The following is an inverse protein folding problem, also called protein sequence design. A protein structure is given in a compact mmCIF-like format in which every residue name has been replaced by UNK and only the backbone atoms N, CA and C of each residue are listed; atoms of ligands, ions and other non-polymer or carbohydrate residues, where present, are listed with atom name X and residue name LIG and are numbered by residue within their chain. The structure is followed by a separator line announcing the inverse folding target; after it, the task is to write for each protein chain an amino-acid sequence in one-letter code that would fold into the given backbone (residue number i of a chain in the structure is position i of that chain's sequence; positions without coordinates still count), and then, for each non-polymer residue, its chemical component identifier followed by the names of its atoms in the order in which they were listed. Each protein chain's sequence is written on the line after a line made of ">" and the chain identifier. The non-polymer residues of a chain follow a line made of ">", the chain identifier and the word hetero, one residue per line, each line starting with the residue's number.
data_IF_451258930853
#
_entry.id   IF_451258930853
#
_cell.length_a   1.000
_cell.length_b   1.000
_cell.length_c   1.000
_cell.angle_alpha   90.00
_cell.angle_beta   90.00
_cell.angle_gamma   90.00
#
_symmetry.space_group_name_H-M   'P 1'
#
loop_
_entity.id
_entity.type
_entity.pdbx_description
1 polymer ?
#
# COMPACT_ATOMS: atom_id res chain seq x y z
N UNK A 1 38.53 -13.58 -12.93
CA UNK A 1 37.47 -12.23 -13.53
C UNK A 1 36.38 -12.92 -12.89
N UNK A 2 35.82 -12.42 -11.72
CA UNK A 2 34.72 -12.39 -11.46
C UNK A 2 33.55 -11.66 -11.71
N UNK A 3 33.01 -12.50 -12.83
CA UNK A 3 31.37 -12.39 -12.80
C UNK A 3 30.80 -11.96 -11.76
N UNK A 4 30.52 -10.79 -11.41
CA UNK A 4 29.58 -10.61 -10.30
C UNK A 4 28.22 -9.91 -11.18
N UNK A 5 27.47 -11.93 -11.34
CA UNK A 5 26.06 -11.85 -11.81
C UNK A 5 25.25 -10.36 -10.93
N UNK A 6 24.94 -9.16 -11.40
CA UNK A 6 24.30 -8.52 -10.55
C UNK A 6 23.03 -8.68 -11.19
N UNK A 7 22.36 -9.54 -9.58
CA UNK A 7 21.13 -10.67 -9.16
C UNK A 7 20.02 -9.04 -9.70
N UNK A 8 19.76 -9.24 -10.38
CA UNK A 8 18.49 -7.97 -11.02
C UNK A 8 17.12 -8.42 -10.22
N UNK A 9 16.78 -7.63 -9.06
CA UNK A 9 16.24 -7.62 -8.57
C UNK A 9 14.88 -7.98 -8.50
N UNK A 10 13.65 -8.97 -8.87
CA UNK A 10 12.05 -8.53 -8.92
C UNK A 10 11.34 -7.55 -8.35
N UNK A 11 11.31 -6.16 -9.96
CA UNK A 11 10.57 -5.47 -9.19
C UNK A 11 9.63 -5.41 -10.37
N UNK A 12 8.27 -5.46 -9.61
CA UNK A 12 6.75 -5.17 -10.47
C UNK A 12 6.97 -3.93 -10.77
N UNK A 13 5.91 -3.87 -11.73
CA UNK A 13 5.92 -2.35 -12.35
C UNK A 13 4.37 -2.01 -12.80
N UNK A 14 3.55 -1.05 -12.69
CA UNK A 14 2.79 -0.97 -13.33
C UNK A 14 2.36 0.70 -13.76
N UNK A 15 2.11 0.86 -15.16
CA UNK A 15 2.38 2.32 -15.79
C UNK A 15 1.30 2.62 -16.15
N UNK A 16 1.44 3.60 -16.24
CA UNK A 16 0.22 4.54 -17.26
C UNK A 16 0.85 6.28 -17.43
N UNK A 17 0.73 6.17 -18.52
CA UNK A 17 1.07 7.54 -19.34
C UNK A 17 2.70 7.66 -19.29
N UNK A 18 2.84 8.73 -17.93
CA UNK A 18 4.12 8.89 -17.68
C UNK A 18 4.81 8.32 -15.91
N UNK A 19 3.63 8.05 -15.46
CA UNK A 19 3.82 7.85 -14.31
C UNK A 19 3.97 5.79 -14.26
N UNK A 20 4.80 5.56 -13.50
CA UNK A 20 5.23 4.08 -13.37
C UNK A 20 5.22 3.82 -11.83
N UNK A 21 4.57 2.91 -11.07
CA UNK A 21 4.53 2.31 -9.64
C UNK A 21 5.56 0.87 -9.76
N UNK A 22 6.31 1.05 -8.90
CA UNK A 22 7.38 0.34 -8.61
C UNK A 22 7.46 -0.33 -7.36
N UNK A 23 7.32 -2.00 -7.25
CA UNK A 23 7.07 -2.50 -6.18
C UNK A 23 8.16 -3.48 -6.05
N UNK A 24 9.18 -3.14 -4.78
CA UNK A 24 10.24 -4.66 -4.80
C UNK A 24 10.44 -5.75 -3.94
N UNK A 25 10.44 -6.72 -4.43
CA UNK A 25 10.41 -7.84 -3.19
C UNK A 25 11.38 -7.64 -2.23
N UNK A 26 12.94 -6.72 -2.61
CA UNK A 26 14.03 -7.14 -0.98
C UNK A 26 13.11 -5.59 -0.01
N UNK A 27 12.11 -4.30 -0.71
CA UNK A 27 11.75 -3.48 0.51
C UNK A 27 10.09 -3.97 -0.12
N UNK A 28 9.42 -4.63 0.45
CA UNK A 28 7.94 -4.87 0.07
C UNK A 28 6.83 -3.95 1.25
N UNK A 29 7.58 -4.15 1.71
CA UNK A 29 6.83 -2.79 2.74
C UNK A 29 6.67 -1.12 2.13
N UNK A 30 7.64 -0.88 0.94
CA UNK A 30 7.76 0.25 0.20
C UNK A 30 6.79 -0.07 -1.37
N UNK A 31 6.64 1.10 -1.76
CA UNK A 31 6.46 1.32 -3.15
C UNK A 31 7.57 2.45 -3.32
N UNK A 32 7.40 2.97 -4.65
CA UNK A 32 8.19 3.90 -5.60
C UNK A 32 7.25 4.81 -6.55
N UNK A 33 6.60 5.65 -6.43
CA UNK A 33 6.20 5.97 -7.45
C UNK A 33 7.05 7.65 -8.60
N UNK A 34 7.06 6.99 -9.63
CA UNK A 34 8.13 7.55 -10.50
C UNK A 34 7.22 8.56 -11.88
N UNK A 35 7.77 9.53 -12.22
CA UNK A 35 7.01 10.29 -13.81
C UNK A 35 8.04 10.65 -14.67
N UNK A 36 8.34 10.33 -15.32
CA UNK A 36 9.32 10.43 -16.38
C UNK A 36 10.46 9.66 -15.98
N UNK A 37 10.74 8.49 -15.89
CA UNK A 37 11.69 7.81 -15.05
C UNK A 37 12.28 8.61 -13.29
N UNK A 38 11.64 9.76 -12.92
CA UNK A 38 12.18 10.32 -11.49
C UNK A 38 11.06 9.96 -10.91
N UNK A 39 11.71 9.79 -9.49
CA UNK A 39 11.01 9.17 -8.14
C UNK A 39 10.02 10.46 -7.67
N UNK A 40 8.99 10.83 -7.95
CA UNK A 40 8.05 11.74 -6.87
C UNK A 40 7.77 11.41 -5.92
N UNK A 41 7.18 9.94 -5.68
CA UNK A 41 6.54 9.73 -4.41
C UNK A 41 7.74 8.39 -3.65
N UNK A 42 7.76 8.24 -2.56
CA UNK A 42 8.25 7.01 -1.96
C UNK A 42 6.60 6.49 -0.83
N UNK A 43 6.06 5.98 -0.49
CA UNK A 43 5.48 5.50 0.13
C UNK A 43 6.09 3.88 1.42
N UNK A 44 6.07 4.32 2.61
CA UNK A 44 6.19 3.01 3.30
C UNK A 44 5.11 3.06 4.44
N UNK A 45 4.54 1.07 3.84
CA UNK A 45 3.70 0.46 4.88
C UNK A 45 3.39 0.45 6.39
N UNK A 46 2.38 1.38 7.02
CA UNK A 46 2.77 1.25 8.50
C UNK A 46 1.18 0.52 8.80
N UNK A 47 1.37 -1.14 9.86
CA UNK A 47 0.59 -1.60 9.90
C UNK A 47 0.15 -1.70 11.34
N UNK A 48 -0.83 -0.83 11.88
CA UNK A 48 -0.74 -0.80 13.91
C UNK A 48 -2.45 -1.87 13.83
N UNK A 49 -1.96 -3.01 15.00
CA UNK A 49 -2.89 -3.16 16.19
C UNK A 49 -3.06 -2.81 17.04
N UNK A 50 -4.23 -2.48 17.17
CA UNK A 50 -4.54 -2.20 18.63
C UNK A 50 -3.52 -0.71 19.04
N UNK A 51 -3.11 -0.29 17.39
CA UNK A 51 -2.00 1.60 18.54
C UNK A 51 -1.01 0.92 17.98
N UNK A 52 -0.43 -0.59 18.20
CA UNK A 52 0.95 -1.06 17.90
C UNK A 52 1.07 -1.34 16.56
N UNK A 53 2.79 -1.05 16.39
CA UNK A 53 3.42 -1.09 15.32
C UNK A 53 3.73 -2.61 15.19
N UNK A 54 3.09 -3.63 14.13
CA UNK A 54 3.16 -4.91 13.69
C UNK A 54 4.63 -4.83 12.57
N UNK A 55 5.50 -5.06 12.63
CA UNK A 55 6.85 -5.64 11.69
C UNK A 55 6.40 -6.16 10.51
N UNK A 56 6.18 -5.50 9.32
CA UNK A 56 5.59 -6.52 8.13
C UNK A 56 6.82 -6.61 7.04
N UNK A 57 7.93 -5.60 7.45
CA UNK A 57 9.16 -6.33 6.62
C UNK A 57 9.86 -7.75 6.34
N UNK A 58 9.91 -8.13 7.16
CA UNK A 58 10.11 -9.87 7.16
C UNK A 58 9.13 -11.01 6.67
N UNK A 59 8.22 -10.37 6.22
CA UNK A 59 6.92 -10.88 5.68
C UNK A 59 7.04 -11.62 4.43
N UNK A 60 6.86 -12.77 4.29
CA UNK A 60 6.50 -13.72 3.07
C UNK A 60 5.82 -13.23 2.20
N UNK A 61 5.82 -12.10 1.73
CA UNK A 61 4.92 -11.17 0.47
C UNK A 61 5.42 -11.95 -0.75
N UNK A 62 4.34 -11.91 -1.06
CA UNK A 62 3.86 -12.60 -2.73
C UNK A 62 3.63 -10.92 -3.44
N UNK A 63 3.58 -11.49 -4.73
CA UNK A 63 2.95 -10.41 -6.13
C UNK A 63 2.42 -11.08 -7.35
N UNK A 64 1.86 -10.37 -7.61
CA UNK A 64 1.10 -10.80 -8.91
C UNK A 64 0.95 -9.86 -9.84
N UNK A 65 1.06 -9.59 -11.53
CA UNK A 65 0.59 -8.57 -11.87
C UNK A 65 -0.23 -9.19 -12.72
N UNK A 66 -1.62 -8.45 -12.40
CA UNK A 66 -3.08 -8.18 -13.56
C UNK A 66 -2.62 -6.96 -14.71
N UNK A 67 -3.60 -7.12 -16.01
CA UNK A 67 -3.29 -6.30 -16.93
C UNK A 67 -3.33 -4.88 -16.15
N UNK A 68 -4.36 -4.27 -15.62
CA UNK A 68 -4.54 -3.12 -15.00
C UNK A 68 -4.08 -2.90 -13.57
N UNK A 69 -3.64 -4.13 -12.76
CA UNK A 69 -3.37 -4.11 -11.35
C UNK A 69 -2.37 -4.78 -10.92
N UNK A 70 -1.81 -4.33 -9.77
CA UNK A 70 -0.49 -4.96 -8.97
C UNK A 70 -1.17 -5.22 -7.91
N UNK A 71 -0.74 -6.62 -7.46
CA UNK A 71 -1.16 -7.37 -6.29
C UNK A 71 -0.22 -7.84 -5.47
N UNK A 72 -0.50 -7.52 -3.93
CA UNK A 72 0.46 -7.68 -3.26
C UNK A 72 -0.10 -8.46 -1.48
N UNK A 73 0.36 -9.45 -1.34
CA UNK A 73 -0.11 -10.19 0.04
C UNK A 73 1.04 -11.21 0.29
N UNK A 74 0.69 -11.06 1.96
CA UNK A 74 1.27 -11.63 2.64
C UNK A 74 0.31 -12.44 3.80
N UNK A 75 0.76 -13.24 4.92
CA UNK A 75 -0.04 -13.89 5.65
C UNK A 75 1.41 -13.56 7.08
N UNK A 76 1.50 -13.31 8.28
CA UNK A 76 2.26 -13.04 9.30
C UNK A 76 1.33 -13.39 10.31
N UNK A 77 2.64 -14.12 11.27
CA UNK A 77 1.72 -14.94 12.66
C UNK A 77 2.16 -14.20 13.63
N UNK A 78 1.45 -13.27 13.95
CA UNK A 78 1.41 -12.35 15.17
C UNK A 78 0.84 -12.22 16.39
N UNK A 79 1.19 -13.43 17.00
CA UNK A 79 0.25 -13.85 18.33
C UNK A 79 -1.37 -14.76 17.84
N UNK A 80 -1.60 -14.17 16.34
CA UNK A 80 -2.65 -14.53 15.09
C UNK A 80 -2.48 -14.51 13.97
N UNK A 81 -2.78 -15.14 13.28
CA UNK A 81 -2.43 -15.12 11.87
C UNK A 81 -3.33 -13.78 11.03
N UNK A 82 -2.71 -13.07 11.04
CA UNK A 82 -3.09 -12.21 9.47
C UNK A 82 -2.94 -11.93 8.83
N UNK A 83 -3.74 -12.07 7.75
CA UNK A 83 -3.89 -12.03 6.04
C UNK A 83 -4.19 -10.82 5.79
N UNK A 84 -2.52 -10.27 4.88
CA UNK A 84 -2.81 -8.70 4.21
C UNK A 84 -3.33 -9.23 2.75
N UNK A 85 -4.00 -7.91 2.14
CA UNK A 85 -3.91 -8.09 0.45
C UNK A 85 -3.74 -6.69 0.26
N UNK A 86 -3.11 -6.50 -1.02
CA UNK A 86 -3.14 -4.61 -1.40
C UNK A 86 -2.95 -4.89 -2.62
N UNK A 87 -3.86 -4.24 -3.42
CA UNK A 87 -3.98 -3.38 -4.77
C UNK A 87 -3.45 -2.44 -5.23
N UNK A 88 -3.21 -2.31 -6.27
CA UNK A 88 -2.40 -1.14 -7.13
C UNK A 88 -3.14 -1.30 -7.95
N UNK A 89 -3.83 -0.12 -8.53
CA UNK A 89 -3.76 0.47 -10.24
C UNK A 89 -3.92 1.81 -10.07
N UNK A 90 -4.28 2.12 -11.23
CA UNK A 90 -3.82 4.10 -11.63
C UNK A 90 -5.82 4.11 -11.80
N UNK A 91 -6.61 4.80 -11.32
CA UNK A 91 -7.77 5.69 -12.01
C UNK A 91 -7.85 7.00 -12.62
N UNK A 92 -7.89 7.55 -13.50
CA UNK A 92 -8.59 8.87 -13.85
C UNK A 92 -7.13 9.54 -13.77
N UNK A 93 -6.95 10.09 -12.61
CA UNK A 93 -5.70 11.00 -12.17
C UNK A 93 -5.86 10.84 -10.87
N UNK A 94 -5.45 9.30 -10.53
CA UNK A 94 -5.03 8.95 -8.81
C UNK A 94 -4.10 7.72 -9.23
N UNK A 95 -2.96 7.23 -8.41
CA UNK A 95 -3.02 5.96 -8.14
C UNK A 95 -3.45 6.03 -6.92
N UNK A 96 -4.44 4.61 -7.29
CA UNK A 96 -5.37 3.97 -5.84
C UNK A 96 -4.46 2.64 -4.93
N UNK A 97 -4.32 2.63 -4.03
CA UNK A 97 -4.15 1.71 -2.86
C UNK A 97 -5.38 0.93 -1.84
N UNK A 98 -5.20 0.25 -2.47
CA UNK A 98 -6.35 -0.61 -1.69
C UNK A 98 -6.23 -1.62 -0.60
N UNK A 99 -6.65 -1.89 0.54
CA UNK A 99 -5.99 -2.40 1.72
C UNK A 99 -7.19 -3.45 2.11
N UNK A 100 -6.67 -4.73 2.32
CA UNK A 100 -7.93 -5.21 2.93
C UNK A 100 -7.10 -6.64 4.00
N UNK A 101 -7.33 -6.59 4.97
CA UNK A 101 -6.88 -7.71 6.22
C UNK A 101 -7.62 -8.24 7.07
N UNK A 102 -7.57 -9.55 6.66
CA UNK A 102 -8.07 -11.01 7.98
C UNK A 102 -7.60 -11.09 8.88
N UNK A 103 -8.61 -10.98 10.10
CA UNK A 103 -7.70 -11.86 11.37
C UNK A 103 -8.56 -12.74 11.63
N UNK A 104 -8.42 -13.96 12.73
CA UNK A 104 -8.70 -14.73 13.36
C UNK A 104 -9.65 -14.02 14.75
N UNK A 105 -9.31 -13.05 15.09
CA UNK A 105 -9.70 -12.54 16.14
C UNK A 105 -9.77 -10.89 15.70
N UNK A 106 -11.05 -10.58 16.41
CA UNK A 106 -11.35 -9.16 15.67
C UNK A 106 -10.63 -7.97 16.39
N UNK A 107 -10.03 -6.80 16.19
CA UNK A 107 -8.71 -6.19 16.31
C UNK A 107 -9.20 -5.25 15.93
N UNK A 108 -8.31 -3.34 16.12
CA UNK A 108 -8.66 -2.59 16.01
C UNK A 108 -7.44 -2.34 14.59
N UNK A 109 -7.45 -3.03 13.37
CA UNK A 109 -6.12 -2.65 12.19
C UNK A 109 -6.43 -1.30 11.96
N UNK A 110 -5.34 -0.60 11.54
CA UNK A 110 -4.98 0.39 10.51
C UNK A 110 -3.66 -0.18 9.80
N UNK A 111 -4.16 0.14 8.36
CA UNK A 111 -3.22 0.24 7.60
C UNK A 111 -3.31 0.62 6.56
N UNK A 112 -2.10 1.60 6.07
CA UNK A 112 -1.73 2.62 4.83
C UNK A 112 -0.36 2.86 4.77
N UNK A 113 -0.10 3.92 3.87
CA UNK A 113 1.07 4.00 3.39
C UNK A 113 1.61 5.30 3.86
N UNK A 114 2.80 5.34 4.68
CA UNK A 114 3.09 7.05 5.12
C UNK A 114 3.94 7.32 4.23
N UNK A 115 3.59 8.56 2.84
CA UNK A 115 3.54 9.11 1.74
C UNK A 115 4.48 10.07 2.03
N UNK A 116 5.64 10.21 1.60
CA UNK A 116 6.75 11.34 1.40
C UNK A 116 6.89 11.65 0.16
N UNK A 117 7.06 12.83 -0.60
CA UNK A 117 7.20 13.51 -1.89
C UNK A 117 8.71 13.99 -1.89
N UNK A 118 9.59 12.97 -2.85
CA UNK A 118 10.91 13.32 -3.01
C UNK A 118 11.09 14.24 -4.11
N UNK A 119 10.44 14.70 -4.90
CA UNK A 119 10.95 16.07 -5.71
C UNK A 119 10.10 17.30 -5.13
N UNK A 120 10.57 18.31 -5.21
CA UNK A 120 10.06 19.48 -4.50
C UNK A 120 9.47 19.75 -5.86
N UNK A 121 8.44 19.93 -5.99
CA UNK A 121 7.37 20.66 -7.18
C UNK A 121 7.44 21.98 -6.98
N UNK A 122 7.78 23.03 -7.14
CA UNK A 122 7.20 24.54 -6.29
C UNK A 122 6.07 24.73 -6.49
N UNK A 123 5.76 24.27 -5.57
CA UNK A 123 3.85 24.82 -5.32
C UNK A 123 4.25 24.85 -3.01
N UNK A 124 3.62 26.15 -3.04
CA UNK A 124 3.45 27.03 -2.19
C UNK A 124 3.63 25.73 -0.48
N UNK A 125 4.36 26.02 0.22
CA UNK A 125 4.57 25.22 1.50
C UNK A 125 3.93 25.61 2.61
N UNK A 126 2.64 24.97 2.29
CA UNK A 126 1.62 24.50 2.57
C UNK A 126 1.08 23.76 3.38
N UNK A 127 1.03 23.22 4.68
CA UNK A 127 1.12 21.83 5.03
C UNK A 127 -0.42 21.29 4.74
N UNK A 128 -1.20 22.43 4.10
CA UNK A 128 -2.82 22.08 3.25
C UNK A 128 -2.95 21.55 2.35
N UNK A 129 -1.51 22.06 1.62
CA UNK A 129 -1.35 21.58 -0.09
C UNK A 129 -0.63 19.84 0.04
N UNK A 130 -0.57 19.67 0.74
CA UNK A 130 0.43 18.69 1.31
C UNK A 130 -0.71 17.54 1.58
N UNK A 131 -1.54 17.91 2.62
CA UNK A 131 -2.53 17.27 2.61
C UNK A 131 -3.58 17.02 1.45
N UNK A 132 -3.59 18.12 0.65
CA UNK A 132 -4.24 17.43 -0.70
C UNK A 132 -3.81 16.53 -1.67
N UNK A 133 -2.83 16.05 -1.75
CA UNK A 133 -1.90 15.16 -2.81
C UNK A 133 -2.26 13.90 -2.76
N UNK A 134 -2.69 13.45 -0.98
CA UNK A 134 -3.15 12.19 -0.96
C UNK A 134 -3.94 11.81 -0.10
N UNK A 135 -4.83 10.99 -0.36
CA UNK A 135 -6.33 10.66 0.65
C UNK A 135 -6.31 9.34 1.48
N UNK A 136 -6.23 9.04 2.33
CA UNK A 136 -6.98 7.75 3.19
C UNK A 136 -8.43 7.90 3.51
N UNK A 137 -9.03 6.87 2.74
CA UNK A 137 -10.43 6.69 3.71
C UNK A 137 -10.33 5.06 3.88
N UNK A 138 -11.21 4.85 5.34
CA UNK A 138 -11.14 3.61 5.67
C UNK A 138 -12.76 3.15 5.22
N UNK A 139 -13.21 1.92 4.34
CA UNK A 139 -14.38 1.38 4.12
C UNK A 139 -15.05 0.90 5.31
N UNK A 140 -15.76 1.93 6.01
CA UNK A 140 -15.90 1.30 7.33
C UNK A 140 -15.88 1.48 8.79
N UNK A 141 -16.45 1.68 9.91
CA UNK A 141 -15.76 0.82 11.11
C UNK A 141 -16.06 -0.90 11.55
N UNK A 142 -14.43 -1.07 12.08
CA UNK A 142 -14.72 -2.24 12.40
C UNK A 142 -15.55 -2.41 14.15
N UNK A 143 -15.96 -1.65 14.26
CA UNK A 143 -17.37 -1.43 15.59
C UNK A 143 -18.29 -1.86 15.52
N UNK A 144 -18.91 -1.94 14.17
CA UNK A 144 -20.40 -2.18 13.90
C UNK A 144 -20.48 -3.67 13.72
N UNK A 145 -19.27 -4.35 13.50
CA UNK A 145 -19.20 -5.62 13.01
C UNK A 145 -19.24 -6.52 14.50
N UNK A 146 -18.57 -5.81 15.44
CA UNK A 146 -18.16 -6.41 16.66
C UNK A 146 -18.71 -7.07 17.65
N UNK A 147 -19.57 -6.56 17.55
CA UNK A 147 -21.38 -6.51 17.98
C UNK A 147 -22.57 -7.40 17.89
N UNK A 148 -22.00 -7.80 16.47
CA UNK A 148 -22.90 -8.96 15.70
C UNK A 148 -22.33 -10.46 14.98
N UNK A 149 -21.11 -10.31 15.78
CA UNK A 149 -20.74 -11.94 14.45
C UNK A 149 -20.25 -12.83 15.90
N UNK A 150 -22.10 -13.88 16.37
CA UNK A 150 -21.95 -15.09 17.15
C UNK A 150 -20.71 -15.82 16.33
N UNK A 151 -19.54 -16.70 17.55
CA UNK A 151 -18.80 -17.78 17.15
C UNK A 151 -19.13 -18.34 15.94
N UNK A 152 -18.29 -17.85 14.99
CA UNK A 152 -17.65 -19.07 14.04
C UNK A 152 -16.15 -18.78 13.76
N UNK A 153 -15.19 -19.70 13.63
CA UNK A 153 -14.20 -19.92 13.55
C UNK A 153 -13.48 -19.46 12.56
N UNK A 154 -14.13 -18.78 11.75
CA UNK A 154 -13.73 -18.46 10.04
C UNK A 154 -13.04 -16.95 10.15
N UNK A 155 -12.50 -16.85 9.01
CA UNK A 155 -11.40 -15.67 9.05
C UNK A 155 -12.37 -14.78 8.68
N UNK A 156 -12.50 -13.44 9.71
CA UNK A 156 -13.55 -12.15 9.69
C UNK A 156 -12.80 -11.23 8.86
N UNK A 157 -13.21 -10.46 8.21
CA UNK A 157 -12.51 -9.17 7.17
C UNK A 157 -12.73 -8.40 8.70
N UNK A 158 -11.39 -7.40 9.21
CA UNK A 158 -10.82 -6.47 10.10
C UNK A 158 -10.27 -5.57 9.71
N UNK A 159 -10.27 -5.14 8.23
CA UNK A 159 -10.21 -3.53 7.45
C UNK A 159 -10.27 -4.06 6.31
N UNK A 160 -10.86 -2.97 5.73
CA UNK A 160 -10.68 -2.18 5.14
C UNK A 160 -10.49 -0.95 4.31
N UNK A 161 -9.64 -0.74 3.60
CA UNK A 161 -9.28 0.56 3.34
C UNK A 161 -8.61 1.17 1.87
N UNK A 162 -9.05 2.51 1.54
CA UNK A 162 -7.91 3.18 0.11
C UNK A 162 -7.40 3.92 0.27
N UNK A 163 -6.18 4.44 -0.05
CA UNK A 163 -5.68 5.70 -0.24
C UNK A 163 -4.89 5.89 -1.71
N UNK A 164 -5.12 7.38 -1.89
CA UNK A 164 -5.15 8.01 -3.25
C UNK A 164 -4.12 8.61 -3.62
N UNK A 165 -2.90 8.90 -4.85
CA UNK A 165 -2.29 9.59 -4.44
C UNK A 165 -2.91 10.40 -5.77
N UNK A 166 -3.07 11.85 -5.99
CA UNK A 166 -3.87 12.51 -6.58
C UNK A 166 -1.95 13.02 -7.80
N UNK A 167 -2.56 12.60 -8.92
CA UNK A 167 -1.72 12.55 -10.11
C UNK A 167 -1.74 13.62 -10.72
N UNK A 168 -1.34 14.56 -10.64
CA UNK A 168 -0.88 15.92 -11.46
C UNK A 168 -1.30 15.56 -13.15
N UNK A 169 -2.53 16.37 -13.40
CA UNK A 169 -2.80 15.40 -15.34
C UNK A 169 -2.23 16.14 -15.76
N UNK A 170 -1.82 15.71 -16.72
CA UNK A 170 -1.26 16.40 -18.36
C UNK A 170 -2.11 17.01 -18.85
N UNK A 171 -2.60 18.17 -18.63
CA UNK A 171 -3.48 19.05 -19.84
C UNK A 171 -2.32 19.03 -21.08
N UNK A 172 -2.44 18.39 -21.93
CA UNK A 172 -1.43 18.66 -23.31
C UNK A 172 -2.14 20.09 -23.65
#
# INVERSE_FOLDING_TARGET
>A
MNDTDVETVPTFQLEKTRWTLNLSTEQPASFELQRDGKTHFIGTMEVLNNGQLIAVHDADWRFRHKPEKLEQWCQLHHSETLSINMNYYFADDALVIEYLARNTVPTRLDIRHTIKQVVDSPVEDSEQARSAKWQHQRDGLPSDFLSKTAKTDFFREAFSAKQWIVLENCEE
#
